data_IF_693215278132
#
_entry.id   IF_693215278132
#
_cell.length_a   1.000
_cell.length_b   1.000
_cell.length_c   1.000
_cell.angle_alpha   90.00
_cell.angle_beta   90.00
_cell.angle_gamma   90.00
#
_symmetry.space_group_name_H-M   'P 1'
#
loop_
_entity.id
_entity.type
_entity.pdbx_description
1 polymer ?
#
# COMPACT_ATOMS: atom_id res chain seq x y z
N UNK A 1 1.42 42.13 -9.02
CA UNK A 1 0.59 41.31 -10.49
C UNK A 1 -0.69 42.20 -10.43
N UNK A 2 -1.99 42.59 -9.44
CA UNK A 2 -2.73 43.22 -9.79
C UNK A 2 -2.89 44.50 -10.36
N UNK A 3 -1.99 45.38 -10.08
CA UNK A 3 -1.45 46.52 -10.37
C UNK A 3 -0.90 46.81 -11.59
N UNK A 4 -0.19 46.36 -12.41
CA UNK A 4 0.32 46.15 -13.51
C UNK A 4 -0.76 45.82 -14.70
N UNK A 5 -1.32 45.30 -13.90
CA UNK A 5 -2.66 44.84 -14.99
C UNK A 5 -3.57 45.66 -15.04
N UNK A 6 -4.11 46.26 -14.32
CA UNK A 6 -4.76 47.56 -14.37
C UNK A 6 -3.90 49.07 -15.29
N UNK A 7 -2.56 48.81 -15.02
CA UNK A 7 -2.10 50.50 -15.61
C UNK A 7 -1.80 49.84 -17.20
N UNK A 8 -1.33 48.61 -17.37
CA UNK A 8 -1.61 48.06 -18.57
C UNK A 8 -2.92 48.58 -19.73
N UNK A 9 -3.98 48.34 -18.93
CA UNK A 9 -5.30 48.61 -19.29
C UNK A 9 -5.74 50.07 -19.52
N UNK A 10 -5.18 50.92 -18.84
CA UNK A 10 -4.96 52.26 -18.47
C UNK A 10 -4.32 53.04 -20.23
N UNK A 11 -3.16 52.61 -20.37
CA UNK A 11 -2.19 52.78 -21.29
C UNK A 11 -2.49 52.82 -22.91
N UNK A 12 -3.70 51.11 -23.08
CA UNK A 12 -4.49 50.82 -23.94
C UNK A 12 -5.56 51.79 -24.48
N UNK A 13 -6.32 51.96 -23.29
CA UNK A 13 -7.69 52.40 -23.27
C UNK A 13 -6.68 54.57 -24.06
N UNK A 14 -5.75 54.53 -23.87
CA UNK A 14 -5.08 56.24 -23.90
C UNK A 14 -4.43 56.23 -25.28
N UNK A 15 -3.88 55.31 -25.20
CA UNK A 15 -3.85 54.91 -26.94
C UNK A 15 -4.89 54.75 -28.16
N UNK A 16 -5.71 54.23 -27.46
CA UNK A 16 -6.98 54.07 -28.64
C UNK A 16 -7.42 55.09 -28.77
N UNK A 17 -7.58 55.91 -27.72
CA UNK A 17 -8.57 57.37 -27.88
C UNK A 17 -7.30 58.50 -28.72
N UNK A 18 -6.40 58.55 -28.69
CA UNK A 18 -4.71 59.18 -29.53
C UNK A 18 -5.52 58.96 -30.92
N UNK A 19 -5.38 57.26 -31.50
CA UNK A 19 -5.21 56.80 -32.44
C UNK A 19 -6.34 57.35 -33.14
N UNK A 20 -7.68 57.50 -32.27
CA UNK A 20 -9.03 57.96 -32.73
C UNK A 20 -9.36 59.61 -32.88
N UNK A 21 -8.15 60.74 -32.67
CA UNK A 21 -8.05 61.87 -32.55
C UNK A 21 -7.52 62.27 -34.00
N UNK A 22 -6.26 61.34 -34.40
CA UNK A 22 -5.17 61.54 -35.30
C UNK A 22 -5.55 60.90 -36.85
N UNK A 23 -6.12 60.47 -36.92
CA UNK A 23 -6.75 60.90 -38.11
C UNK A 23 -6.33 59.72 -39.23
N UNK A 24 -4.72 58.97 -38.81
CA UNK A 24 -4.21 57.78 -39.07
C UNK A 24 -4.36 56.98 -39.75
N UNK A 25 -4.85 56.68 -40.54
CA UNK A 25 -5.79 55.09 -41.40
C UNK A 25 -4.30 54.14 -40.94
N UNK A 26 -3.57 53.37 -39.68
CA UNK A 26 -2.75 52.63 -39.81
C UNK A 26 -3.94 51.25 -40.04
N UNK A 27 -3.30 50.22 -40.64
CA UNK A 27 -3.83 49.51 -40.64
C UNK A 27 -4.11 48.70 -39.54
N UNK A 28 -5.26 48.00 -39.30
CA UNK A 28 -5.68 47.14 -37.72
C UNK A 28 -5.74 45.63 -38.01
N UNK A 29 -4.66 45.61 -39.04
CA UNK A 29 -4.41 44.00 -39.37
C UNK A 29 -3.01 43.39 -38.92
N UNK A 30 -2.01 44.61 -38.52
CA UNK A 30 -0.94 44.05 -37.69
C UNK A 30 -0.99 43.76 -36.27
N UNK A 31 -2.10 44.56 -35.39
CA UNK A 31 -1.95 44.69 -34.36
C UNK A 31 -2.84 43.21 -33.74
N UNK A 32 -3.65 42.92 -34.44
CA UNK A 32 -4.29 41.44 -34.09
C UNK A 32 -3.52 40.11 -34.18
N UNK A 33 -2.40 40.02 -35.41
CA UNK A 33 -1.32 38.92 -35.31
C UNK A 33 -0.76 38.67 -34.18
N UNK A 34 -0.36 39.59 -33.82
CA UNK A 34 0.82 39.45 -31.83
C UNK A 34 0.16 38.88 -30.97
N UNK A 35 -1.01 39.40 -31.02
CA UNK A 35 -1.95 39.12 -29.60
C UNK A 35 -2.02 37.53 -30.14
N UNK A 36 -2.50 37.24 -31.26
CA UNK A 36 -3.07 35.83 -31.16
C UNK A 36 -1.58 34.56 -31.25
N UNK A 37 -0.72 35.63 -31.35
CA UNK A 37 0.70 34.33 -31.29
C UNK A 37 1.26 34.41 -29.99
N UNK A 38 1.28 35.24 -28.91
CA UNK A 38 1.64 35.20 -27.63
C UNK A 38 0.59 34.96 -27.10
N UNK A 39 -1.13 34.74 -27.45
CA UNK A 39 -1.71 33.94 -26.49
C UNK A 39 -1.57 32.08 -27.02
N UNK A 40 -1.12 31.88 -28.64
CA UNK A 40 -0.67 30.58 -28.48
C UNK A 40 0.70 29.61 -27.53
N UNK A 41 1.46 30.92 -27.44
CA UNK A 41 2.67 30.34 -26.86
C UNK A 41 2.79 30.35 -25.48
N UNK A 42 1.77 30.97 -25.31
CA UNK A 42 1.35 30.91 -23.51
C UNK A 42 0.37 29.50 -23.32
N UNK A 43 -0.43 29.10 -24.59
CA UNK A 43 -1.13 28.08 -24.04
C UNK A 43 -0.50 26.99 -24.60
N UNK A 44 0.62 27.15 -25.66
CA UNK A 44 1.83 25.98 -25.51
C UNK A 44 2.52 25.79 -24.08
N UNK A 45 2.89 27.13 -23.67
CA UNK A 45 3.44 26.88 -22.39
C UNK A 45 2.70 26.43 -21.35
N UNK A 46 1.69 26.97 -21.10
CA UNK A 46 0.71 26.05 -20.04
C UNK A 46 0.75 24.47 -20.60
N UNK A 47 0.63 23.89 -21.44
CA UNK A 47 0.08 22.77 -21.90
C UNK A 47 1.88 21.97 -21.58
N UNK A 48 2.66 22.73 -22.02
CA UNK A 48 3.94 22.15 -21.76
C UNK A 48 4.53 21.95 -20.29
N UNK A 49 3.75 22.99 -19.71
CA UNK A 49 4.11 22.82 -17.89
C UNK A 49 3.02 21.81 -17.63
N UNK A 50 1.87 21.74 -17.99
CA UNK A 50 0.97 20.70 -17.14
C UNK A 50 1.54 18.88 -17.66
N UNK A 51 2.35 19.28 -18.89
CA UNK A 51 3.13 17.77 -19.37
C UNK A 51 4.00 17.54 -18.36
N UNK A 52 4.63 18.67 -17.50
CA UNK A 52 5.99 18.61 -17.17
C UNK A 52 5.85 18.42 -15.65
N UNK A 53 4.53 18.49 -14.82
CA UNK A 53 3.99 18.59 -13.78
C UNK A 53 3.33 17.00 -13.69
N UNK A 54 2.91 16.24 -14.76
CA UNK A 54 2.31 14.80 -14.88
C UNK A 54 3.74 14.10 -14.23
N UNK A 55 4.81 14.46 -15.14
CA UNK A 55 5.67 13.67 -14.81
C UNK A 55 6.55 13.89 -14.10
N UNK A 56 6.40 14.93 -13.08
CA UNK A 56 6.74 15.07 -11.28
C UNK A 56 6.67 14.87 -10.66
N UNK A 57 4.81 14.79 -10.99
CA UNK A 57 4.00 13.86 -10.04
C UNK A 57 4.09 12.34 -10.38
N UNK A 58 4.44 12.11 -11.38
CA UNK A 58 4.70 10.30 -11.55
C UNK A 58 6.09 9.79 -10.59
N UNK A 59 7.41 10.81 -10.68
CA UNK A 59 8.29 10.49 -10.16
C UNK A 59 7.82 10.81 -8.73
N UNK A 60 7.39 11.66 -7.82
CA UNK A 60 7.27 11.49 -6.68
C UNK A 60 6.92 10.17 -6.18
N UNK A 61 5.74 9.53 -6.47
CA UNK A 61 5.10 8.31 -6.23
C UNK A 61 6.24 6.88 -6.17
N UNK A 62 7.02 7.04 -6.88
CA UNK A 62 7.94 6.35 -7.26
C UNK A 62 9.13 5.74 -5.83
N UNK A 63 8.66 7.10 -4.85
CA UNK A 63 9.90 6.97 -4.33
C UNK A 63 9.50 6.96 -3.08
N UNK A 64 8.66 5.69 -2.56
CA UNK A 64 8.03 5.06 -1.22
C UNK A 64 9.24 4.86 -0.32
N UNK A 65 9.97 3.79 -0.61
CA UNK A 65 10.91 3.55 0.03
C UNK A 65 11.83 4.01 0.05
N UNK A 66 12.57 5.61 -0.94
CA UNK A 66 13.17 7.11 0.20
C UNK A 66 12.84 7.85 1.21
N UNK A 67 11.51 7.89 1.25
CA UNK A 67 10.64 8.54 1.79
C UNK A 67 10.62 7.99 3.12
N UNK A 68 10.81 6.68 3.35
CA UNK A 68 11.01 5.57 4.51
C UNK A 68 12.02 5.92 4.96
N UNK A 69 13.10 5.50 4.09
CA UNK A 69 14.63 6.25 4.81
C UNK A 69 14.97 7.23 5.21
N UNK A 70 14.48 8.29 4.45
CA UNK A 70 14.86 9.81 4.96
C UNK A 70 14.27 10.27 6.20
N UNK A 71 12.71 9.78 6.79
CA UNK A 71 12.19 9.94 8.13
C UNK A 71 13.02 9.19 8.96
N UNK A 72 13.67 7.88 8.55
CA UNK A 72 14.28 7.15 9.48
C UNK A 72 15.41 7.96 10.11
N UNK A 73 16.21 8.78 8.83
CA UNK A 73 17.45 10.03 9.36
C UNK A 73 16.93 10.96 10.05
N UNK A 74 15.58 11.58 9.71
CA UNK A 74 15.12 12.70 10.19
C UNK A 74 15.09 12.46 11.88
N UNK A 75 14.79 11.60 12.54
CA UNK A 75 14.43 11.63 13.92
C UNK A 75 12.76 11.53 14.77
N UNK A 76 12.14 11.31 13.20
CA UNK A 76 10.84 11.17 13.41
C UNK A 76 9.92 10.08 14.23
N UNK A 77 9.74 10.28 15.89
CA UNK A 77 9.27 9.50 16.54
C UNK A 77 8.57 8.43 15.98
N UNK A 78 9.24 7.12 16.95
CA UNK A 78 7.80 5.88 16.47
C UNK A 78 6.33 6.09 16.48
N UNK A 79 6.17 7.22 17.29
CA UNK A 79 4.60 7.92 17.10
C UNK A 79 4.39 8.61 16.03
N UNK A 80 4.94 9.32 15.46
CA UNK A 80 4.51 10.02 14.29
C UNK A 80 4.54 8.94 13.03
N UNK A 81 5.22 8.09 13.02
CA UNK A 81 5.30 6.63 12.01
C UNK A 81 3.66 5.89 11.97
N UNK A 82 3.51 5.66 13.39
CA UNK A 82 2.53 5.13 14.31
C UNK A 82 0.95 6.11 13.97
N UNK A 83 1.03 7.27 13.65
CA UNK A 83 -0.11 8.08 13.58
C UNK A 83 -0.47 8.35 11.83
N UNK A 84 0.69 8.28 11.15
CA UNK A 84 0.53 8.09 10.19
C UNK A 84 0.05 6.61 9.39
N UNK A 85 0.71 5.38 9.74
CA UNK A 85 -0.02 4.17 9.66
C UNK A 85 -1.54 4.23 10.46
N UNK A 86 -1.98 4.74 11.16
CA UNK A 86 -3.47 5.20 12.04
C UNK A 86 -4.22 6.08 10.81
N UNK A 87 -3.63 6.77 10.03
CA UNK A 87 -4.41 7.76 9.52
C UNK A 87 -4.51 7.31 7.94
N UNK A 88 -3.83 5.84 7.64
CA UNK A 88 -4.07 5.55 6.83
C UNK A 88 -5.26 4.28 6.58
N UNK A 89 -5.04 3.92 7.78
CA UNK A 89 -6.19 2.97 8.34
C UNK A 89 -7.64 3.71 8.44
N UNK A 90 -7.47 4.81 8.00
CA UNK A 90 -9.05 5.95 8.40
C UNK A 90 -9.82 6.00 7.24
N UNK A 91 -9.27 4.84 6.23
CA UNK A 91 -9.92 5.30 4.82
C UNK A 91 -11.37 3.78 4.60
N UNK A 92 -11.70 4.23 6.58
CA UNK A 92 -12.83 3.31 7.01
C UNK A 92 -14.02 3.38 6.77
N UNK A 93 -14.71 3.95 5.19
CA UNK A 93 -16.17 3.83 5.11
C UNK A 93 -15.92 2.70 4.06
N UNK A 94 -14.94 1.87 3.47
CA UNK A 94 -15.19 0.74 2.79
C UNK A 94 -15.55 -0.47 3.90
N UNK A 95 -16.33 -0.92 3.60
CA UNK A 95 -16.89 -3.03 4.32
C UNK A 95 -17.19 -3.64 3.45
N UNK A 96 -15.64 -4.38 2.94
CA UNK A 96 -16.40 -5.70 2.31
C UNK A 96 -17.19 -6.88 2.62
N UNK A 97 -18.66 -7.02 1.70
CA UNK A 97 -18.95 -8.36 2.25
C UNK A 97 -18.34 -9.47 1.94
N UNK A 98 -17.77 -10.20 3.13
CA UNK A 98 -16.89 -11.17 2.65
C UNK A 98 -17.80 -12.37 2.58
N UNK A 99 -19.44 -12.35 2.93
CA UNK A 99 -20.62 -13.69 2.37
C UNK A 99 -21.07 -13.86 1.01
N UNK A 100 -20.41 -13.08 0.49
CA UNK A 100 -20.98 -13.11 -1.01
C UNK A 100 -20.20 -13.78 -1.64
N UNK A 101 -20.87 -15.05 -2.71
CA UNK A 101 -20.68 -16.01 -3.51
C UNK A 101 -18.97 -15.68 -4.23
N UNK A 102 -19.16 -14.25 -4.69
CA UNK A 102 -18.02 -13.72 -5.26
C UNK A 102 -16.67 -14.06 -4.93
N UNK A 103 -16.88 -13.43 -3.41
CA UNK A 103 -15.31 -13.86 -2.69
C UNK A 103 -14.97 -14.78 -2.38
N UNK A 104 -15.75 -16.17 -2.59
CA UNK A 104 -15.49 -17.76 -2.26
C UNK A 104 -14.10 -17.77 -3.07
N UNK A 105 -13.92 -17.98 -3.89
CA UNK A 105 -12.65 -18.07 -4.42
C UNK A 105 -11.78 -17.22 -4.08
N UNK A 106 -11.49 -16.01 -3.94
CA UNK A 106 -10.74 -15.40 -2.99
C UNK A 106 -10.69 -16.27 -1.40
N UNK A 107 -11.42 -16.82 -1.04
CA UNK A 107 -11.42 -17.12 0.22
C UNK A 107 -11.21 -18.77 0.35
N UNK A 108 -10.93 -19.40 -0.89
CA UNK A 108 -10.40 -20.44 -0.62
C UNK A 108 -9.58 -20.85 -1.65
N UNK A 109 -8.97 -20.19 -2.77
CA UNK A 109 -7.62 -20.23 -3.67
C UNK A 109 -6.67 -19.90 -3.34
N UNK A 110 -5.49 -20.59 -3.47
CA UNK A 110 -4.39 -20.37 -2.97
C UNK A 110 -3.67 -18.83 -3.95
N UNK A 111 -3.65 -18.67 -4.84
CA UNK A 111 -3.39 -17.81 -6.00
C UNK A 111 -3.80 -16.44 -5.12
N UNK A 112 -5.18 -16.27 -4.29
CA UNK A 112 -5.04 -15.21 -3.63
C UNK A 112 -4.71 -14.70 -1.97
N UNK A 113 -3.76 -15.84 -2.15
CA UNK A 113 -2.86 -15.86 -0.48
C UNK A 113 -2.24 -14.62 -0.13
N UNK A 114 -2.85 -13.84 0.98
CA UNK A 114 -2.07 -12.87 1.34
C UNK A 114 -1.25 -13.42 2.34
N UNK A 115 0.09 -13.13 2.55
CA UNK A 115 0.99 -13.39 3.61
C UNK A 115 1.29 -12.10 4.65
N UNK A 116 1.49 -12.38 6.03
CA UNK A 116 1.43 -10.94 6.30
C UNK A 116 2.61 -11.06 6.49
N UNK A 117 3.64 -12.05 6.23
CA UNK A 117 5.33 -11.51 6.23
C UNK A 117 5.83 -11.38 5.08
N UNK A 118 4.85 -10.84 4.08
CA UNK A 118 5.59 -10.58 3.09
C UNK A 118 5.57 -8.76 3.17
N UNK A 119 6.78 -8.12 2.77
CA UNK A 119 7.07 -6.58 3.02
C UNK A 119 6.14 -6.39 2.65
N UNK A 120 5.61 -6.20 0.90
CA UNK A 120 4.27 -5.88 0.57
C UNK A 120 2.87 -5.74 1.13
N UNK A 121 2.85 -6.51 2.19
CA UNK A 121 1.25 -6.66 2.65
C UNK A 121 1.22 -5.42 3.46
N UNK A 122 0.46 -4.83 3.05
CA UNK A 122 -0.03 -3.67 3.99
C UNK A 122 -1.54 -4.11 4.90
N UNK A 123 -1.48 -3.58 6.43
CA UNK A 123 -2.30 -4.03 7.31
C UNK A 123 -3.44 -3.35 7.27
N UNK A 124 -4.43 -3.60 6.61
CA UNK A 124 -5.78 -2.81 6.62
C UNK A 124 -6.62 -3.25 7.14
N UNK A 125 -7.88 -3.12 7.32
CA UNK A 125 -9.34 -3.50 8.16
C UNK A 125 -9.65 -3.96 7.05
N UNK A 126 -9.73 -4.20 5.89
CA UNK A 126 -10.49 -5.12 4.91
C UNK A 126 -9.36 -6.55 4.49
N UNK A 127 -8.51 -6.31 4.46
CA UNK A 127 -7.30 -7.57 4.74
C UNK A 127 -7.68 -8.31 6.02
N UNK A 128 -7.57 -7.31 6.94
CA UNK A 128 -7.65 -8.09 8.26
C UNK A 128 -9.28 -9.21 8.63
N UNK A 129 -10.47 -8.59 8.08
CA UNK A 129 -10.84 -9.17 7.71
C UNK A 129 -11.16 -10.41 6.70
N UNK A 130 -10.41 -10.33 5.97
CA UNK A 130 -9.98 -11.34 4.65
C UNK A 130 -9.50 -12.77 5.63
N UNK A 131 -8.64 -11.89 6.22
CA UNK A 131 -7.47 -13.20 6.65
C UNK A 131 -8.47 -14.00 8.13
N UNK A 132 -9.35 -13.45 8.69
CA UNK A 132 -10.15 -14.12 9.93
C UNK A 132 -11.31 -14.89 8.97
N UNK A 133 -12.01 -14.51 7.58
CA UNK A 133 -13.03 -15.13 6.90
C UNK A 133 -12.27 -16.55 6.59
N UNK A 134 -10.96 -16.16 5.65
CA UNK A 134 -10.20 -17.52 5.53
C UNK A 134 -9.94 -18.25 6.53
N UNK A 135 -9.53 -18.04 7.87
CA UNK A 135 -9.24 -19.17 8.71
C UNK A 135 -10.44 -19.69 9.00
N UNK A 136 -11.44 -18.88 8.93
CA UNK A 136 -12.96 -19.64 9.76
C UNK A 136 -13.78 -20.56 8.79
N UNK A 137 -13.13 -20.08 7.13
CA UNK A 137 -13.58 -20.94 6.26
C UNK A 137 -12.54 -22.93 6.46
N UNK A 138 -11.70 -22.46 6.22
CA UNK A 138 -10.72 -23.20 6.24
C UNK A 138 -10.93 -24.52 7.65
N UNK A 139 -10.70 -23.85 9.05
CA UNK A 139 -11.39 -24.41 9.85
C UNK A 139 -12.79 -25.16 9.88
N UNK A 140 -13.68 -24.69 8.80
CA UNK A 140 -14.71 -25.54 8.48
C UNK A 140 -14.75 -26.68 7.78
N UNK A 141 -13.91 -26.20 6.81
CA UNK A 141 -13.58 -27.15 5.94
C UNK A 141 -12.88 -28.64 6.53
N UNK A 142 -11.99 -28.27 7.38
CA UNK A 142 -11.50 -29.45 7.99
C UNK A 142 -12.20 -30.03 9.46
N UNK A 143 -13.02 -29.14 9.28
CA UNK A 143 -14.25 -29.80 10.61
C UNK A 143 -15.10 -30.92 9.42
N UNK A 144 -15.07 -30.55 8.27
CA UNK A 144 -16.41 -31.10 7.34
C UNK A 144 -15.63 -32.32 6.86
N UNK A 145 -14.77 -32.20 6.93
CA UNK A 145 -13.56 -33.54 6.10
C UNK A 145 -12.84 -34.50 7.32
N UNK A 146 -12.84 -34.05 8.27
CA UNK A 146 -13.00 -35.06 9.94
C UNK A 146 -14.46 -35.83 9.85
N UNK A 147 -15.18 -34.75 9.64
CA UNK A 147 -17.28 -35.35 9.62
C UNK A 147 -17.67 -36.72 8.86
N UNK A 148 -16.90 -36.43 7.69
CA UNK A 148 -16.72 -37.05 6.81
C UNK A 148 -16.08 -38.37 6.39
N UNK A 149 -14.66 -38.13 6.99
CA UNK A 149 -14.15 -39.45 6.92
C UNK A 149 -14.24 -40.22 8.50
N UNK A 150 -15.14 -40.43 9.01
CA UNK A 150 -15.60 -41.79 9.85
C UNK A 150 -16.29 -42.71 9.01
N UNK A 151 -15.73 -43.62 8.23
CA UNK A 151 -15.95 -44.82 8.05
C UNK A 151 -16.70 -45.53 9.65
N UNK A 152 -17.85 -46.08 9.52
CA UNK A 152 -17.96 -46.93 10.20
C UNK A 152 -17.11 -48.18 10.99
N UNK A 153 -16.40 -47.66 11.90
CA UNK A 153 -15.40 -48.51 12.75
C UNK A 153 -15.42 -48.58 14.54
N UNK A 154 -16.27 -49.30 15.10
CA UNK A 154 -16.12 -50.28 16.42
C UNK A 154 -15.53 -49.35 17.28
N UNK A 155 -16.49 -48.87 17.89
CA UNK A 155 -16.19 -48.93 19.65
C UNK A 155 -14.68 -49.06 19.67
N UNK A 156 -13.01 -47.84 20.12
CA UNK A 156 -13.12 -47.83 21.35
C UNK A 156 -12.12 -46.60 21.21
N UNK A 157 -11.80 -46.09 22.44
CA UNK A 157 -11.40 -44.90 23.03
C UNK A 157 -10.95 -43.60 22.65
N UNK A 158 -12.35 -42.85 23.64
CA UNK A 158 -11.99 -40.81 23.79
C UNK A 158 -10.56 -40.61 23.92
N UNK A 159 -10.37 -39.75 23.26
CA UNK A 159 -9.09 -38.98 23.27
C UNK A 159 -9.52 -38.10 24.85
N UNK A 160 -9.17 -38.69 25.89
CA UNK A 160 -9.12 -37.97 27.15
C UNK A 160 -7.64 -36.35 26.64
N UNK A 161 -8.01 -35.26 27.61
CA UNK A 161 -7.18 -34.28 27.03
C UNK A 161 -5.71 -34.55 28.18
N UNK A 162 -5.26 -35.97 28.14
CA UNK A 162 -4.10 -36.41 29.22
C UNK A 162 -2.90 -35.68 28.26
N UNK A 163 -3.13 -36.43 26.86
CA UNK A 163 -1.47 -36.77 26.00
C UNK A 163 -0.31 -35.34 25.92
N UNK A 164 -1.36 -34.34 26.19
CA UNK A 164 -0.07 -33.52 26.00
C UNK A 164 0.76 -33.00 27.36
N UNK A 165 0.36 -33.74 28.36
CA UNK A 165 1.83 -33.39 29.36
C UNK A 165 2.71 -34.58 29.16
N UNK A 166 1.98 -35.94 29.12
CA UNK A 166 3.00 -36.81 28.60
C UNK A 166 3.53 -36.75 27.35
N UNK A 167 3.40 -36.35 26.45
CA UNK A 167 4.21 -35.85 25.79
C UNK A 167 5.54 -34.87 25.49
N UNK A 168 5.37 -34.24 26.39
CA UNK A 168 6.20 -33.01 27.02
C UNK A 168 6.79 -33.89 28.18
N UNK A 169 6.68 -35.02 28.72
CA UNK A 169 7.47 -35.11 29.74
C UNK A 169 8.63 -36.72 29.45
N UNK A 170 7.44 -37.05 28.12
CA UNK A 170 8.75 -38.08 27.34
C UNK A 170 9.77 -37.30 26.51
N UNK A 171 9.35 -35.88 26.11
CA UNK A 171 10.15 -35.03 25.36
C UNK A 171 11.16 -34.82 26.47
N UNK A 172 11.11 -34.40 27.47
CA UNK A 172 12.24 -33.76 28.90
C UNK A 172 13.02 -35.35 29.19
N UNK A 173 12.67 -36.35 28.90
CA UNK A 173 13.45 -37.39 29.30
C UNK A 173 13.73 -37.96 28.17
N UNK A 174 13.87 -38.02 26.93
CA UNK A 174 14.71 -38.09 25.51
C UNK A 174 15.85 -37.07 25.58
N UNK A 175 15.73 -36.02 26.08
CA UNK A 175 16.18 -35.04 26.27
C UNK A 175 17.43 -35.31 27.28
N UNK A 176 16.95 -35.76 28.61
CA UNK A 176 17.77 -35.95 29.44
C UNK A 176 18.74 -37.32 28.70
N UNK A 177 18.24 -38.29 28.21
CA UNK A 177 19.01 -39.44 27.68
C UNK A 177 20.23 -39.01 26.94
N UNK A 178 19.95 -38.35 26.22
CA UNK A 178 20.57 -38.00 24.70
C UNK A 178 21.96 -36.72 25.93
N UNK A 179 21.74 -35.94 26.48
CA UNK A 179 23.25 -35.40 27.08
C UNK A 179 23.89 -36.44 27.84
N UNK A 180 23.06 -37.51 29.21
CA UNK A 180 24.02 -38.55 29.52
C UNK A 180 24.53 -39.31 28.52
N UNK A 181 24.39 -39.29 27.67
CA UNK A 181 24.91 -40.33 26.71
C UNK A 181 26.01 -39.45 25.59
N UNK A 182 26.02 -38.01 25.34
CA UNK A 182 26.41 -37.13 24.72
C UNK A 182 27.95 -36.91 25.87
N UNK A 183 27.66 -37.40 27.16
CA UNK A 183 28.70 -36.86 27.92
C UNK A 183 30.03 -38.17 27.79
N UNK A 184 29.52 -39.37 27.80
CA UNK A 184 29.84 -40.54 27.87
C UNK A 184 31.03 -41.30 26.95
N UNK A 185 30.55 -40.63 25.62
CA UNK A 185 31.49 -41.01 24.26
C UNK A 185 32.69 -39.47 24.38
N UNK A 186 33.78 -40.06 24.71
CA UNK A 186 34.93 -39.46 24.64
C UNK A 186 34.98 -39.07 23.06
N UNK A 187 35.14 -37.55 22.70
CA UNK A 187 35.31 -36.95 21.29
C UNK A 187 36.78 -37.61 21.07
N UNK A 188 36.48 -38.84 20.37
CA UNK A 188 38.40 -39.29 19.65
C UNK A 188 38.84 -37.84 19.19
N UNK A 189 39.59 -37.15 19.30
CA UNK A 189 39.86 -36.32 18.58
C UNK A 189 41.27 -36.53 17.50
N UNK A 190 40.48 -36.69 16.59
CA UNK A 190 41.27 -37.32 15.32
C UNK A 190 42.57 -35.98 15.41
N UNK A 191 44.02 -36.75 15.60
CA UNK A 191 44.98 -35.47 15.33
C UNK A 191 45.07 -35.64 13.57
N UNK A 192 45.20 -34.62 13.07
CA UNK A 192 46.04 -34.35 11.91
C UNK A 192 46.85 -34.22 12.07
#
# INVERSE_FOLDING_TARGET
MRERKKEKKRARKEKILKAKQGGEEASADEFFVEDNEEEQKEKELKRLELLMTDTRERAEDESEEDEEARLKKRGKSKQAMRERRKSREKDGKFKADLSDKRFEAVLTSNEFALDPTHPKFVKNRGTGALLKARSETRQKAIKQQKRAELPSQTKTAKPSKASAAGDLQALAQRLKRKLAKAEKTPRKRTKI
#
